data_IF_073174636876
#
_entry.id   IF_073174636876
#
_cell.length_a   1.000
_cell.length_b   1.000
_cell.length_c   1.000
_cell.angle_alpha   90.00
_cell.angle_beta   90.00
_cell.angle_gamma   90.00
#
_symmetry.space_group_name_H-M   'P 1'
#
loop_
_entity.id
_entity.type
_entity.pdbx_description
1 polymer ?
#
# COMPACT_ATOMS: atom_id res chain seq x y z
N UNK A 1 -63.82 -19.90 19.03
CA UNK A 1 -62.04 -20.23 19.18
C UNK A 1 -61.03 -19.03 18.84
N UNK A 2 -60.66 -18.64 19.72
CA UNK A 2 -59.75 -17.66 18.79
C UNK A 2 -58.39 -18.87 18.52
N UNK A 3 -57.99 -18.68 16.92
CA UNK A 3 -57.38 -19.38 16.94
C UNK A 3 -55.75 -18.70 17.19
N UNK A 4 -55.07 -19.28 18.06
CA UNK A 4 -53.86 -19.21 18.02
C UNK A 4 -53.15 -18.82 17.32
N UNK A 5 -52.80 -17.88 16.66
CA UNK A 5 -51.45 -17.80 15.10
C UNK A 5 -50.14 -18.17 15.55
N UNK A 6 -49.46 -19.10 14.88
CA UNK A 6 -48.35 -19.47 14.95
C UNK A 6 -47.02 -18.25 15.72
N UNK A 7 -46.17 -18.72 16.44
CA UNK A 7 -45.54 -17.96 16.94
C UNK A 7 -44.16 -18.21 16.52
N UNK A 8 -44.35 -17.76 14.90
CA UNK A 8 -43.04 -18.65 14.25
C UNK A 8 -42.42 -17.49 13.18
N UNK A 9 -43.41 -16.41 13.12
CA UNK A 9 -43.32 -15.25 11.93
C UNK A 9 -42.44 -14.09 12.68
N UNK A 10 -41.72 -13.85 14.02
CA UNK A 10 -41.35 -12.47 14.06
C UNK A 10 -40.22 -12.45 13.92
N UNK A 11 -38.88 -13.53 14.41
CA UNK A 11 -37.45 -13.80 14.83
C UNK A 11 -36.81 -13.41 13.27
N UNK A 12 -37.71 -14.25 12.16
CA UNK A 12 -37.32 -14.57 10.49
C UNK A 12 -37.48 -12.97 10.06
N UNK A 13 -38.16 -12.13 10.04
CA UNK A 13 -38.75 -11.35 9.92
C UNK A 13 -38.25 -9.97 10.30
N UNK A 14 -37.25 -10.13 11.70
CA UNK A 14 -36.24 -9.11 12.19
C UNK A 14 -35.27 -9.55 11.45
N UNK A 15 -34.61 -10.87 11.49
CA UNK A 15 -33.41 -11.36 10.40
C UNK A 15 -33.64 -10.71 9.22
N UNK A 16 -34.55 -10.58 8.38
CA UNK A 16 -34.62 -10.59 7.19
C UNK A 16 -34.65 -8.58 7.28
N UNK A 17 -35.53 -7.84 7.74
CA UNK A 17 -35.53 -6.82 8.34
C UNK A 17 -33.98 -6.09 8.49
N UNK A 18 -33.31 -6.66 9.11
CA UNK A 18 -31.62 -5.98 9.86
C UNK A 18 -31.29 -6.52 7.80
N UNK A 19 -31.10 -7.55 7.68
CA UNK A 19 -30.79 -7.65 6.69
C UNK A 19 -30.60 -7.04 5.17
N UNK A 20 -32.15 -6.47 4.97
CA UNK A 20 -32.71 -5.37 3.65
C UNK A 20 -31.66 -4.40 4.18
N UNK A 21 -32.00 -3.40 5.53
CA UNK A 21 -31.85 -2.37 6.42
C UNK A 21 -30.13 -1.98 5.99
N UNK A 22 -29.03 -3.24 6.10
CA UNK A 22 -28.27 -3.19 5.94
C UNK A 22 -27.16 -2.74 4.44
N UNK A 23 -27.83 -3.77 3.72
CA UNK A 23 -27.62 -4.85 2.20
C UNK A 23 -28.09 -2.28 1.28
N UNK A 24 -29.04 -1.84 1.98
CA UNK A 24 -29.74 -0.35 1.95
C UNK A 24 -28.69 0.36 2.10
N UNK A 25 -27.91 0.67 3.41
CA UNK A 25 -27.03 1.20 3.86
C UNK A 25 -26.01 0.96 3.07
N UNK A 26 -25.31 -0.54 2.78
CA UNK A 26 -24.29 -0.72 1.87
C UNK A 26 -24.37 -0.08 0.76
N UNK A 27 -25.41 0.29 -0.02
CA UNK A 27 -25.36 1.04 -1.04
C UNK A 27 -24.95 2.72 -0.85
N UNK A 28 -25.71 3.24 -0.02
CA UNK A 28 -25.43 4.35 0.51
C UNK A 28 -24.12 4.61 0.54
N UNK A 29 -23.40 3.45 1.45
CA UNK A 29 -21.39 3.71 1.63
C UNK A 29 -20.89 3.55 0.30
N UNK A 30 -21.63 2.95 -1.04
CA UNK A 30 -20.99 2.53 -2.15
C UNK A 30 -20.96 4.63 -2.88
N UNK A 31 -21.89 4.95 -2.45
CA UNK A 31 -22.28 6.36 -3.27
C UNK A 31 -21.98 7.28 -2.31
N UNK A 32 -20.97 6.95 -1.34
CA UNK A 32 -20.34 7.54 -0.43
C UNK A 32 -21.42 8.82 0.42
N UNK A 33 -22.53 8.30 0.25
CA UNK A 33 -23.55 9.43 1.51
C UNK A 33 -23.60 7.83 2.67
N UNK A 34 -22.68 8.67 3.38
CA UNK A 34 -22.23 7.95 5.16
C UNK A 34 -23.13 8.53 5.77
N UNK A 35 -23.66 9.59 5.80
CA UNK A 35 -24.86 10.23 7.19
C UNK A 35 -25.92 9.15 7.02
N UNK A 36 -26.49 8.82 5.93
CA UNK A 36 -27.78 8.38 5.15
C UNK A 36 -27.32 6.64 5.71
N UNK A 37 -26.08 5.98 5.20
CA UNK A 37 -25.98 4.81 5.53
C UNK A 37 -25.57 4.73 7.51
N UNK A 38 -25.10 5.47 8.22
CA UNK A 38 -25.27 5.26 9.35
C UNK A 38 -26.57 5.32 9.97
N UNK A 39 -27.76 5.92 9.49
CA UNK A 39 -28.70 5.81 9.90
C UNK A 39 -29.30 4.61 9.85
N UNK A 40 -29.27 3.95 8.41
CA UNK A 40 -29.79 2.37 8.15
C UNK A 40 -28.92 1.59 9.09
N UNK A 41 -27.65 1.79 9.60
CA UNK A 41 -27.71 0.68 10.31
C UNK A 41 -27.85 0.90 11.69
N UNK A 42 -27.77 1.95 12.47
CA UNK A 42 -28.80 2.22 13.24
C UNK A 42 -30.12 1.47 13.61
N UNK A 43 -30.97 1.56 12.42
CA UNK A 43 -32.37 1.08 12.57
C UNK A 43 -31.89 -0.34 12.26
N UNK A 44 -30.86 -0.83 11.89
CA UNK A 44 -30.49 -2.41 11.61
C UNK A 44 -30.40 -2.96 13.19
N UNK A 45 -29.60 -1.87 13.90
CA UNK A 45 -29.43 -2.44 15.17
C UNK A 45 -30.38 -2.28 16.37
N UNK A 46 -31.34 -1.17 16.03
CA UNK A 46 -32.54 -0.82 16.81
C UNK A 46 -33.70 -2.50 16.92
N UNK A 47 -32.81 -2.91 15.37
CA UNK A 47 -34.07 -3.87 15.29
C UNK A 47 -33.94 -5.23 15.85
N UNK A 48 -31.93 -5.43 15.78
CA UNK A 48 -31.38 -6.43 16.50
C UNK A 48 -29.86 -5.73 16.80
N UNK A 49 -29.65 -5.45 18.35
CA UNK A 49 -28.98 -4.52 18.60
C UNK A 49 -26.92 -5.51 18.83
N UNK A 50 -27.55 -6.94 18.21
CA UNK A 50 -26.23 -7.90 18.47
C UNK A 50 -26.01 -8.20 16.95
N UNK A 51 -26.22 -7.77 15.89
CA UNK A 51 -26.45 -8.42 14.70
C UNK A 51 -24.68 -7.57 14.40
N UNK A 52 -23.61 -8.56 14.21
CA UNK A 52 -22.31 -8.61 13.91
C UNK A 52 -21.93 -8.34 12.32
N UNK A 53 -22.99 -7.91 11.74
CA UNK A 53 -22.75 -7.62 10.33
C UNK A 53 -23.05 -6.22 10.29
N UNK A 54 -24.10 -6.22 10.86
CA UNK A 54 -24.68 -4.16 11.05
C UNK A 54 -23.42 -3.97 11.96
N UNK A 55 -22.76 -4.03 13.29
CA UNK A 55 -21.94 -3.55 14.12
C UNK A 55 -20.75 -3.46 13.14
N UNK A 56 -19.94 -4.49 12.14
CA UNK A 56 -18.62 -4.29 11.17
C UNK A 56 -18.83 -3.25 10.49
N UNK A 57 -20.43 -3.26 10.08
CA UNK A 57 -20.53 -1.77 8.91
C UNK A 57 -20.47 -0.68 9.25
N UNK A 58 -21.24 -0.61 10.41
CA UNK A 58 -21.25 0.95 11.44
C UNK A 58 -19.96 1.31 11.80
N UNK A 59 -19.13 0.31 11.97
CA UNK A 59 -17.69 0.63 12.58
C UNK A 59 -16.87 0.85 11.51
N UNK A 60 -17.02 0.70 9.97
CA UNK A 60 -16.54 0.96 9.25
C UNK A 60 -16.96 2.30 8.67
N UNK A 61 -18.23 2.50 8.75
CA UNK A 61 -18.80 3.96 8.51
C UNK A 61 -18.56 4.88 9.17
N UNK A 62 -18.62 4.55 10.65
CA UNK A 62 -17.61 5.82 11.62
C UNK A 62 -15.97 5.98 11.28
N UNK A 63 -15.22 4.92 11.01
CA UNK A 63 -13.83 5.20 10.38
C UNK A 63 -14.07 6.27 9.29
N UNK A 64 -14.93 6.06 8.25
CA UNK A 64 -15.08 6.98 6.91
C UNK A 64 -15.52 8.39 7.41
N UNK A 65 -16.30 8.77 8.58
CA UNK A 65 -16.58 9.51 8.88
C UNK A 65 -15.55 10.56 9.96
N UNK A 66 -14.66 9.68 10.25
CA UNK A 66 -13.35 10.04 11.35
C UNK A 66 -13.93 9.60 12.73
N UNK A 67 -14.45 9.26 13.25
CA UNK A 67 -15.46 8.74 14.78
C UNK A 67 -14.86 7.63 15.02
N UNK A 68 -13.80 7.57 15.00
CA UNK A 68 -12.41 5.86 15.58
C UNK A 68 -13.06 5.37 17.02
N UNK A 69 -13.33 6.23 17.81
CA UNK A 69 -13.96 5.95 18.89
C UNK A 69 -15.07 5.20 18.60
N UNK A 70 -16.12 5.31 18.26
CA UNK A 70 -17.20 4.77 18.12
C UNK A 70 -17.27 3.55 17.49
N UNK A 71 -16.45 3.51 16.11
CA UNK A 71 -16.05 2.62 15.46
C UNK A 71 -15.09 1.61 15.87
N UNK A 72 -14.33 2.14 17.70
CA UNK A 72 -13.91 0.82 18.62
C UNK A 72 -14.96 0.19 19.20
N UNK A 73 -15.74 0.78 19.27
CA UNK A 73 -16.87 0.19 20.39
C UNK A 73 -17.53 -0.86 19.50
N UNK A 74 -18.19 -0.36 18.18
CA UNK A 74 -18.85 -1.47 17.87
C UNK A 74 -18.17 -2.82 16.77
N UNK A 75 -16.57 -2.71 17.20
CA UNK A 75 -15.89 -3.80 16.63
C UNK A 75 -15.79 -4.54 17.81
N UNK A 76 -15.68 -4.12 19.13
CA UNK A 76 -15.55 -4.58 20.51
C UNK A 76 -17.01 -4.84 20.85
N UNK A 77 -17.70 -4.58 20.35
CA UNK A 77 -19.54 -4.87 20.78
C UNK A 77 -19.37 -6.50 19.76
N UNK A 78 -19.20 -6.54 18.22
CA UNK A 78 -18.90 -7.24 17.86
C UNK A 78 -18.03 -8.77 18.00
N UNK A 79 -16.86 -8.45 18.20
CA UNK A 79 -15.89 -9.29 18.82
C UNK A 79 -16.75 -9.80 20.52
N UNK A 80 -17.63 -9.42 21.38
CA UNK A 80 -18.52 -9.97 22.52
C UNK A 80 -18.96 -10.84 22.06
N UNK A 81 -19.68 -10.75 20.96
CA UNK A 81 -20.66 -11.88 20.25
C UNK A 81 -19.63 -12.79 19.81
N UNK A 82 -19.11 -12.51 18.90
CA UNK A 82 -17.56 -13.54 18.10
C UNK A 82 -16.43 -13.28 18.23
N UNK A 83 -15.74 -13.80 19.36
CA UNK A 83 -14.68 -14.14 19.84
C UNK A 83 -13.30 -13.71 18.57
N UNK A 84 -14.52 -14.71 17.71
CA UNK A 84 -12.68 -15.20 16.39
C UNK A 84 -13.54 -14.59 15.18
N UNK A 85 -14.67 -13.73 15.06
CA UNK A 85 -14.84 -13.08 13.86
C UNK A 85 -13.77 -12.15 12.74
N UNK A 86 -12.89 -12.71 12.09
CA UNK A 86 -12.02 -12.04 11.41
C UNK A 86 -12.32 -10.69 10.81
N UNK A 87 -13.44 -10.40 10.88
CA UNK A 87 -14.10 -9.00 9.95
C UNK A 87 -13.79 -8.43 11.45
N UNK A 88 -14.32 -8.36 12.47
CA UNK A 88 -14.45 -7.64 13.50
C UNK A 88 -12.73 -7.31 14.23
N UNK A 89 -12.22 -8.28 13.85
CA UNK A 89 -10.71 -8.56 14.41
C UNK A 89 -9.83 -7.21 13.69
N UNK A 90 -10.46 -7.22 12.27
CA UNK A 90 -9.99 -6.65 11.04
C UNK A 90 -10.38 -4.95 11.88
N UNK A 91 -11.89 -4.68 12.15
CA UNK A 91 -12.33 -3.29 12.46
C UNK A 91 -12.12 -2.66 13.41
N UNK A 92 -11.51 -3.61 14.66
CA UNK A 92 -10.54 -3.26 15.41
C UNK A 92 -9.36 -2.99 15.71
N UNK A 93 -8.92 -3.11 14.76
CA UNK A 93 -6.97 -3.08 14.58
C UNK A 93 -6.77 -2.16 13.72
N UNK A 94 -7.99 -1.55 13.04
CA UNK A 94 -8.15 -0.10 12.03
C UNK A 94 -8.85 0.71 13.31
N UNK A 95 -9.43 0.45 13.78
CA UNK A 95 -9.90 1.49 14.61
C UNK A 95 -9.17 1.74 15.79
N UNK A 96 -8.45 0.93 16.41
CA UNK A 96 -6.88 1.41 16.86
C UNK A 96 -5.71 2.05 16.22
N UNK A 97 -5.75 1.92 15.21
CA UNK A 97 -4.85 2.40 14.10
C UNK A 97 -4.86 4.10 14.34
N UNK A 98 -6.54 4.28 13.90
CA UNK A 98 -6.68 5.64 13.52
C UNK A 98 -7.23 6.46 14.86
N UNK A 99 -7.39 5.54 15.94
CA UNK A 99 -6.79 6.48 17.56
C UNK A 99 -5.56 6.91 17.65
N UNK A 100 -4.19 5.97 16.80
CA UNK A 100 -2.50 6.44 17.39
C UNK A 100 -2.47 5.57 18.25
N UNK A 101 -3.29 4.47 18.86
CA UNK A 101 -2.98 3.04 19.68
C UNK A 101 -2.52 2.38 18.78
N UNK A 102 -1.06 2.57 18.10
CA UNK A 102 -0.66 1.96 17.06
C UNK A 102 0.30 0.15 17.08
N UNK A 103 0.59 0.02 19.08
CA UNK A 103 1.12 -1.12 19.23
C UNK A 103 -0.56 -2.37 19.25
N UNK A 104 -0.64 -1.30 20.13
CA UNK A 104 -2.53 -3.11 20.33
C UNK A 104 -2.84 -2.82 18.79
N UNK A 105 -2.95 -2.37 17.73
CA UNK A 105 -3.11 -1.93 16.64
C UNK A 105 -2.50 -3.18 15.98
N UNK A 106 -1.33 -3.12 15.80
CA UNK A 106 -0.03 -4.16 15.50
C UNK A 106 -0.66 -5.85 15.66
N UNK A 107 -0.81 -6.05 17.07
CA UNK A 107 -0.94 -7.01 17.66
C UNK A 107 -2.57 -7.58 17.48
N UNK A 108 -3.34 -6.64 17.07
CA UNK A 108 -4.56 -7.32 16.15
C UNK A 108 -4.52 -7.47 14.77
N UNK A 109 -3.92 -6.89 13.98
CA UNK A 109 -3.37 -6.98 12.80
C UNK A 109 -2.48 -8.62 12.77
N UNK A 110 -1.71 -8.89 13.87
CA UNK A 110 -0.91 -9.99 13.71
C UNK A 110 -2.08 -11.13 13.92
N UNK A 111 -2.79 -10.52 14.98
CA UNK A 111 -3.78 -11.71 15.06
C UNK A 111 -4.72 -12.45 13.99
N UNK A 112 -5.18 -11.62 12.91
CA UNK A 112 -5.60 -11.39 12.03
C UNK A 112 -4.90 -12.57 10.97
N UNK A 113 -3.55 -12.28 10.80
CA UNK A 113 -3.08 -12.74 9.87
C UNK A 113 -2.81 -14.17 10.42
N UNK A 114 -2.60 -14.68 11.88
CA UNK A 114 -2.97 -15.69 12.55
C UNK A 114 -3.55 -16.84 11.66
N UNK A 115 -4.94 -16.07 12.13
CA UNK A 115 -6.55 -16.46 11.44
C UNK A 115 -6.33 -16.87 10.13
N UNK A 116 -6.54 -16.06 9.62
CA UNK A 116 -6.23 -16.37 7.79
C UNK A 116 -4.52 -15.57 7.10
N UNK A 117 -4.20 -15.89 7.03
CA UNK A 117 -2.21 -15.27 6.45
C UNK A 117 -2.68 -15.07 5.03
N UNK A 118 -3.66 -15.47 4.11
CA UNK A 118 -4.10 -14.97 2.77
C UNK A 118 -4.33 -13.88 2.39
N UNK A 119 -5.05 -13.13 3.49
CA UNK A 119 -5.88 -11.93 3.68
C UNK A 119 -4.65 -10.92 4.19
N UNK A 120 -4.60 -10.31 2.57
CA UNK A 120 -3.80 -9.40 2.32
C UNK A 120 -4.24 -8.15 3.18
N UNK A 121 -4.98 -7.71 3.49
CA UNK A 121 -5.85 -6.45 4.18
C UNK A 121 -4.59 -6.49 5.85
N UNK A 122 -4.53 -8.23 5.91
CA UNK A 122 -3.41 -7.49 7.48
C UNK A 122 -2.42 -7.28 7.57
N UNK A 123 -1.79 -8.17 6.10
CA UNK A 123 -0.43 -7.83 5.90
C UNK A 123 -0.06 -6.40 5.74
N UNK A 124 -0.89 -5.87 4.86
CA UNK A 124 -0.96 -4.25 4.56
C UNK A 124 -0.85 -3.61 6.25
N UNK A 125 -2.67 -4.10 6.79
CA UNK A 125 -2.36 -3.39 7.82
C UNK A 125 -1.39 -3.11 9.15
N UNK A 126 -0.78 -4.65 9.33
CA UNK A 126 1.31 -4.71 10.09
C UNK A 126 2.11 -3.72 9.69
N UNK A 127 2.20 -3.61 8.21
CA UNK A 127 3.33 -3.10 7.57
C UNK A 127 2.60 -1.06 7.83
N UNK A 128 1.59 -0.88 7.35
CA UNK A 128 1.02 0.28 8.19
C UNK A 128 1.42 0.64 9.62
N UNK A 129 0.91 -0.37 9.99
CA UNK A 129 1.19 0.10 11.75
C UNK A 129 2.67 -0.07 12.10
N UNK A 130 3.80 -0.75 11.31
CA UNK A 130 5.32 -0.88 11.50
C UNK A 130 5.44 0.77 11.35
N UNK A 131 5.14 0.87 9.69
CA UNK A 131 5.68 2.20 9.73
C UNK A 131 4.95 3.78 10.43
N UNK A 132 3.80 3.62 10.67
CA UNK A 132 3.58 4.75 11.95
C UNK A 132 4.51 4.72 12.98
N UNK A 133 4.63 3.26 13.66
CA UNK A 133 5.75 3.01 14.83
C UNK A 133 6.85 3.59 14.98
N UNK A 134 7.64 3.44 13.51
CA UNK A 134 8.58 3.35 13.20
C UNK A 134 9.13 5.21 13.18
N UNK A 135 7.92 5.92 12.33
CA UNK A 135 7.56 7.39 12.06
C UNK A 135 7.99 8.36 13.45
N UNK A 136 6.93 7.46 14.61
CA UNK A 136 6.72 8.53 16.01
C UNK A 136 7.79 7.73 16.61
N UNK A 137 8.36 7.09 16.40
CA UNK A 137 9.84 6.93 17.22
C UNK A 137 11.18 7.75 16.81
N UNK A 138 10.86 8.14 15.51
CA UNK A 138 11.75 8.92 14.62
C UNK A 138 13.24 8.16 14.56
N UNK A 139 13.33 6.83 14.53
CA UNK A 139 14.16 6.24 13.98
C UNK A 139 15.14 5.55 12.40
N UNK A 140 15.81 6.92 11.91
CA UNK A 140 17.00 7.00 11.23
C UNK A 140 17.53 7.03 11.93
N UNK A 141 18.29 5.43 12.29
CA UNK A 141 19.43 5.47 13.08
C UNK A 141 20.76 6.13 12.06
N UNK A 142 20.90 7.23 11.86
CA UNK A 142 22.40 7.37 11.21
C UNK A 142 23.42 6.77 11.60
N UNK A 143 24.34 6.19 10.92
CA UNK A 143 25.47 5.34 11.05
C UNK A 143 25.78 6.46 12.20
N UNK A 144 26.27 5.98 13.24
CA UNK A 144 26.69 6.68 14.72
C UNK A 144 28.70 7.33 13.98
N UNK A 145 28.72 8.31 14.17
CA UNK A 145 30.24 8.45 13.54
C UNK A 145 30.83 8.49 14.63
N UNK A 146 31.89 6.94 14.57
CA UNK A 146 33.43 7.22 15.18
C UNK A 146 33.24 6.76 16.73
N UNK A 147 33.25 5.49 17.13
CA UNK A 147 33.60 4.97 17.95
C UNK A 147 34.68 4.10 17.62
N UNK A 148 36.31 4.49 18.34
CA UNK A 148 37.48 3.06 17.75
C UNK A 148 37.06 1.99 18.82
N UNK A 149 37.18 1.14 17.77
CA UNK A 149 37.51 -0.19 18.26
C UNK A 149 38.70 -0.32 19.05
N UNK A 150 39.18 -0.49 19.90
CA UNK A 150 40.14 -0.81 20.63
C UNK A 150 40.60 -1.97 20.78
N UNK A 151 42.15 -2.30 20.60
CA UNK A 151 42.58 -4.15 20.10
C UNK A 151 42.43 -4.77 21.26
N UNK A 152 42.07 -6.17 21.03
CA UNK A 152 42.30 -7.40 21.92
C UNK A 152 43.09 -8.37 21.02
N UNK A 153 43.94 -8.90 20.90
CA UNK A 153 44.60 -9.93 20.04
C UNK A 153 43.94 -11.46 20.91
N UNK A 154 43.92 -12.45 19.58
CA UNK A 154 44.34 -13.58 19.79
C UNK A 154 43.95 -14.50 20.70
N UNK A 155 43.57 -16.35 20.86
CA UNK A 155 44.75 -17.02 19.50
C UNK A 155 43.44 -18.23 19.27
N UNK A 156 43.76 -19.04 17.84
CA UNK A 156 43.16 -19.92 16.99
C UNK A 156 43.40 -21.05 17.90
N UNK A 157 42.06 -22.14 17.05
CA UNK A 157 42.10 -23.54 17.12
C UNK A 157 41.89 -23.83 15.41
N UNK A 158 42.35 -24.45 14.90
CA UNK A 158 41.98 -24.69 13.52
C UNK A 158 41.06 -26.07 13.36
N UNK A 159 40.50 -26.50 12.33
CA UNK A 159 40.52 -27.18 11.57
C UNK A 159 40.07 -26.51 9.74
N UNK A 160 40.85 -27.45 8.91
CA UNK A 160 40.59 -27.52 7.79
C UNK A 160 39.76 -28.52 7.24
N UNK A 161 39.24 -27.95 6.25
CA UNK A 161 39.12 -29.30 4.94
C UNK A 161 38.47 -28.33 3.75
N UNK A 162 39.11 -28.36 2.28
CA UNK A 162 39.10 -27.90 0.57
C UNK A 162 37.84 -27.56 0.69
N UNK A 163 37.81 -26.32 -0.23
CA UNK A 163 38.59 -26.07 -1.68
C UNK A 163 37.76 -26.74 -2.98
N UNK A 164 36.87 -25.31 -3.50
CA UNK A 164 36.69 -25.52 -4.99
C UNK A 164 35.60 -24.10 -5.14
N UNK A 165 36.25 -23.56 -6.15
CA UNK A 165 37.19 -23.36 -7.42
C UNK A 165 36.70 -22.69 -8.05
N UNK A 166 36.37 -21.29 -8.10
CA UNK A 166 35.93 -20.22 -9.08
C UNK A 166 36.29 -18.67 -8.71
N UNK A 167 37.20 -18.71 -10.11
CA UNK A 167 38.27 -17.30 -10.12
C UNK A 167 37.27 -16.13 -10.13
N UNK A 168 36.85 -15.31 -8.78
CA UNK A 168 36.42 -14.23 -9.38
C UNK A 168 37.56 -12.92 -9.15
N UNK A 169 38.14 -12.63 -10.47
CA UNK A 169 38.69 -11.42 -9.85
C UNK A 169 38.12 -10.44 -9.69
N UNK A 170 38.98 -9.19 -8.29
CA UNK A 170 38.33 -8.60 -7.72
C UNK A 170 38.01 -7.31 -8.59
N UNK A 171 36.47 -7.02 -8.82
CA UNK A 171 36.02 -6.05 -9.98
C UNK A 171 36.29 -4.72 -9.23
N UNK A 172 36.86 -3.70 -9.64
CA UNK A 172 37.48 -2.36 -8.69
C UNK A 172 35.86 -1.98 -9.19
N UNK A 173 35.00 -1.14 -8.29
CA UNK A 173 33.78 -0.80 -8.22
C UNK A 173 34.21 0.82 -9.29
N UNK A 174 34.32 0.60 -10.56
CA UNK A 174 34.51 2.06 -11.27
C UNK A 174 33.05 2.96 -11.05
N UNK A 175 33.35 4.16 -10.62
CA UNK A 175 32.05 4.77 -10.24
C UNK A 175 31.55 5.17 -11.77
N UNK A 176 30.36 5.32 -11.09
CA UNK A 176 29.10 5.04 -12.38
C UNK A 176 29.35 6.51 -13.44
N UNK A 177 29.48 6.29 -14.85
CA UNK A 177 29.85 7.26 -15.70
C UNK A 177 28.64 8.66 -15.35
N UNK A 178 29.19 9.59 -15.55
CA UNK A 178 27.82 10.86 -15.54
C UNK A 178 26.83 10.37 -16.25
N UNK A 179 27.25 9.64 -17.95
CA UNK A 179 25.62 9.44 -18.17
C UNK A 179 25.15 7.86 -18.09
N UNK A 180 26.06 7.41 -16.80
CA UNK A 180 25.22 6.18 -16.43
C UNK A 180 24.28 6.51 -14.93
N UNK A 181 24.47 8.10 -14.75
CA UNK A 181 23.70 8.26 -13.13
C UNK A 181 22.87 9.37 -14.38
N UNK A 182 22.95 10.11 -15.41
CA UNK A 182 21.89 10.41 -16.12
C UNK A 182 20.81 9.82 -16.51
N UNK A 183 20.88 8.17 -16.83
CA UNK A 183 20.05 7.43 -17.01
C UNK A 183 19.49 6.75 -16.00
N UNK A 184 20.49 6.56 -14.93
CA UNK A 184 19.62 6.17 -13.36
C UNK A 184 18.50 7.12 -13.74
N UNK A 185 18.80 8.61 -13.31
CA UNK A 185 17.83 9.47 -13.09
C UNK A 185 16.33 9.66 -14.31
N UNK A 186 16.90 9.40 -15.23
CA UNK A 186 15.88 9.39 -16.32
C UNK A 186 14.82 8.24 -15.76
N UNK A 187 15.10 7.09 -15.46
CA UNK A 187 14.50 5.81 -15.04
C UNK A 187 13.81 6.02 -13.97
N UNK A 188 14.34 6.76 -12.77
CA UNK A 188 13.37 7.32 -11.78
C UNK A 188 12.37 8.34 -12.00
N UNK A 189 12.58 9.56 -12.87
CA UNK A 189 11.67 10.45 -13.25
C UNK A 189 10.57 10.19 -13.93
N UNK A 190 10.64 9.25 -15.15
CA UNK A 190 9.99 9.11 -16.31
C UNK A 190 9.70 7.99 -16.19
N UNK A 191 9.90 7.09 -15.62
CA UNK A 191 9.02 5.70 -15.29
C UNK A 191 9.21 4.64 -16.54
N UNK A 192 7.96 4.24 -17.17
CA UNK A 192 8.04 3.33 -18.13
C UNK A 192 8.27 4.40 -19.35
N UNK A 193 7.96 5.76 -19.40
CA UNK A 193 8.46 6.51 -20.92
C UNK A 193 9.97 6.43 -20.99
N UNK A 194 10.83 6.09 -20.06
CA UNK A 194 12.26 6.03 -19.65
C UNK A 194 12.61 5.17 -21.06
N UNK A 195 11.75 4.03 -21.03
CA UNK A 195 11.98 2.69 -22.65
C UNK A 195 11.89 3.20 -23.82
N UNK A 196 10.75 4.56 -24.03
CA UNK A 196 10.35 5.52 -25.14
C UNK A 196 11.50 5.86 -25.64
N UNK A 197 11.79 6.75 -24.71
CA UNK A 197 13.41 7.79 -24.52
C UNK A 197 14.18 6.93 -25.02
N UNK A 198 14.55 5.99 -24.49
CA UNK A 198 15.81 5.03 -25.05
C UNK A 198 15.79 4.23 -26.20
N UNK A 199 14.23 4.10 -26.68
CA UNK A 199 14.03 3.80 -28.01
C UNK A 199 14.51 5.02 -29.52
N UNK A 200 14.50 5.67 -28.44
CA UNK A 200 14.04 6.95 -29.70
C UNK A 200 15.00 7.80 -30.22
N UNK A 201 16.22 7.87 -29.59
CA UNK A 201 17.74 8.16 -28.68
C UNK A 201 18.35 7.36 -29.77
N UNK A 202 18.20 5.68 -29.88
CA UNK A 202 18.74 5.11 -30.30
C UNK A 202 18.42 4.78 -31.90
N UNK A 203 17.45 5.54 -32.19
CA UNK A 203 16.29 5.37 -33.45
C UNK A 203 16.98 6.45 -34.01
N UNK A 204 17.05 7.67 -33.55
CA UNK A 204 17.69 8.89 -33.88
C UNK A 204 19.49 8.50 -34.49
N UNK A 205 20.09 7.77 -33.87
CA UNK A 205 21.76 7.03 -34.28
C UNK A 205 21.48 5.68 -34.93
N UNK A 206 20.41 5.79 -35.66
CA UNK A 206 20.74 4.24 -36.69
C UNK A 206 20.81 5.21 -37.82
N UNK A 207 21.93 4.52 -38.54
CA UNK A 207 22.02 5.03 -40.13
C UNK A 207 21.41 5.24 -41.12
N UNK A 208 20.48 4.30 -41.07
CA UNK A 208 19.42 3.44 -41.94
C UNK A 208 18.26 4.32 -41.77
N UNK A 209 17.88 5.38 -40.91
CA UNK A 209 16.56 6.31 -40.95
C UNK A 209 16.82 7.53 -41.86
N UNK A 210 18.19 8.03 -42.13
CA UNK A 210 18.48 9.27 -43.11
C UNK A 210 18.21 8.94 -44.67
N UNK A 211 18.16 7.34 -44.51
CA UNK A 211 17.30 7.11 -45.98
C UNK A 211 15.84 6.71 -46.18
N UNK A 212 15.33 6.86 -44.32
CA UNK A 212 13.85 6.60 -44.38
C UNK A 212 13.08 7.61 -44.54
N UNK A 213 13.85 8.83 -44.26
CA UNK A 213 13.07 10.35 -44.34
C UNK A 213 12.72 10.74 -45.74
N UNK A 214 11.53 10.51 -46.37
CA UNK A 214 11.09 11.26 -47.51
C UNK A 214 10.96 12.51 -47.63
N UNK A 215 10.30 12.99 -48.37
CA UNK A 215 10.09 14.86 -48.35
C UNK A 215 9.03 15.22 -47.67
N UNK A 216 8.15 14.66 -47.54
CA UNK A 216 6.51 15.07 -46.84
C UNK A 216 5.87 15.03 -45.80
N UNK A 217 6.81 14.02 -44.64
CA UNK A 217 6.93 14.04 -43.13
C UNK A 217 8.11 12.82 -42.38
N UNK A 218 9.02 14.03 -42.19
CA UNK A 218 10.37 13.02 -41.48
C UNK A 218 9.68 12.51 -40.40
N UNK A 219 10.23 11.36 -40.21
CA UNK A 219 10.48 10.48 -39.50
C UNK A 219 11.18 11.18 -38.19
N UNK A 220 12.42 11.67 -38.78
CA UNK A 220 13.27 12.16 -37.67
C UNK A 220 13.06 12.84 -36.97
N UNK A 221 12.25 14.45 -37.51
CA UNK A 221 11.57 15.47 -36.61
C UNK A 221 10.76 14.86 -36.07
N UNK A 222 10.01 14.46 -36.22
CA UNK A 222 8.86 13.54 -34.78
C UNK A 222 9.82 12.61 -33.73
N UNK A 223 10.56 12.07 -34.05
CA UNK A 223 11.67 11.43 -33.45
C UNK A 223 12.27 12.57 -32.38
N UNK A 224 12.56 13.51 -32.98
CA UNK A 224 13.41 14.70 -31.84
C UNK A 224 12.46 15.27 -31.41
N UNK A 225 11.24 15.72 -31.89
CA UNK A 225 9.91 16.27 -31.09
C UNK A 225 9.80 15.24 -29.63
N UNK A 226 9.56 13.86 -30.18
CA UNK A 226 9.17 13.24 -29.18
C UNK A 226 10.38 13.28 -28.11
N UNK A 227 11.47 13.65 -28.29
CA UNK A 227 13.05 12.67 -27.63
C UNK A 227 12.58 14.46 -26.64
N UNK A 228 12.81 15.52 -27.10
CA UNK A 228 12.61 17.14 -26.84
C UNK A 228 11.59 17.09 -25.90
N UNK A 229 10.48 16.57 -25.61
CA UNK A 229 9.36 16.38 -25.03
C UNK A 229 9.38 15.81 -23.70
N UNK A 230 9.99 14.45 -23.62
CA UNK A 230 10.55 13.85 -22.49
C UNK A 230 11.64 14.40 -22.25
N UNK A 231 12.61 15.31 -22.49
CA UNK A 231 13.69 16.04 -21.54
C UNK A 231 12.62 17.26 -20.92
N UNK A 232 12.30 17.88 -21.55
CA UNK A 232 11.29 18.87 -20.80
C UNK A 232 10.57 18.41 -19.64
N UNK A 233 9.53 17.52 -19.62
CA UNK A 233 9.42 16.66 -18.64
C UNK A 233 9.96 15.83 -18.08
N UNK A 234 11.41 15.37 -17.93
CA UNK A 234 12.51 15.04 -17.02
C UNK A 234 12.72 16.36 -16.33
N UNK A 235 13.19 17.21 -17.01
CA UNK A 235 12.87 18.61 -16.18
C UNK A 235 12.29 18.76 -15.69
N UNK A 236 11.18 19.10 -16.14
CA UNK A 236 9.54 19.59 -14.72
C UNK A 236 10.13 18.69 -13.38
N UNK A 237 10.24 17.65 -13.57
CA UNK A 237 10.08 16.95 -12.58
C UNK A 237 11.07 17.19 -11.30
N UNK A 238 12.12 16.76 -12.15
CA UNK A 238 13.61 17.45 -11.72
C UNK A 238 13.52 18.34 -10.77
N UNK A 239 12.89 19.49 -11.48
CA UNK A 239 12.30 21.05 -10.23
C UNK A 239 11.68 20.46 -9.45
N UNK A 240 10.29 19.89 -9.65
CA UNK A 240 9.53 19.58 -8.59
C UNK A 240 9.67 18.33 -7.55
N UNK A 241 11.19 17.62 -7.87
CA UNK A 241 11.27 16.34 -6.76
C UNK A 241 12.72 16.31 -7.27
N UNK A 242 13.55 16.70 -6.05
CA UNK A 242 14.88 16.31 -6.23
C UNK A 242 15.12 14.83 -6.24
N UNK A 243 16.19 14.50 -7.44
CA UNK A 243 16.32 13.19 -7.60
C UNK A 243 16.83 12.30 -6.56
N UNK A 244 17.17 12.81 -5.18
CA UNK A 244 17.71 11.66 -3.94
C UNK A 244 16.48 11.92 -3.62
N UNK A 245 15.13 12.67 -3.33
CA UNK A 245 14.27 11.68 -2.38
C UNK A 245 12.80 10.79 -3.26
N UNK A 246 13.62 10.36 -4.00
CA UNK A 246 12.59 9.72 -4.95
C UNK A 246 12.96 7.85 -4.81
N UNK A 247 12.39 6.76 -4.72
CA UNK A 247 12.49 5.72 -4.01
C UNK A 247 13.26 5.04 -5.81
N UNK A 248 13.77 3.86 -5.20
CA UNK A 248 14.36 3.30 -6.63
C UNK A 248 13.64 2.53 -7.98
N UNK A 249 13.26 2.57 -8.72
CA UNK A 249 12.20 1.86 -9.46
C UNK A 249 11.33 0.65 -9.36
N UNK A 250 12.90 -0.19 -9.10
CA UNK A 250 12.67 -1.69 -8.64
C UNK A 250 10.85 -1.93 -7.44
N UNK A 251 11.01 -0.65 -6.62
CA UNK A 251 10.40 -1.01 -5.37
C UNK A 251 8.65 0.10 -5.63
N UNK A 252 8.68 0.75 -6.55
CA UNK A 252 7.07 1.60 -6.96
C UNK A 252 5.77 0.04 -7.73
N UNK A 253 5.29 0.06 -6.60
CA UNK A 253 3.86 -0.47 -6.90
C UNK A 253 3.60 0.15 -8.33
N UNK A 254 2.89 -0.75 -9.12
CA UNK A 254 2.30 -0.38 -10.50
C UNK A 254 1.76 1.30 -10.37
N UNK A 255 0.78 1.17 -9.37
CA UNK A 255 -0.22 2.15 -9.13
C UNK A 255 0.35 3.70 -8.13
N UNK A 256 1.88 3.55 -7.96
CA UNK A 256 2.63 4.40 -7.44
C UNK A 256 2.97 5.63 -8.34
N UNK A 257 2.87 5.45 -9.51
CA UNK A 257 3.33 6.74 -10.56
C UNK A 257 1.91 7.34 -10.37
N UNK A 258 1.85 8.73 -10.81
CA UNK A 258 0.62 9.58 -11.08
C UNK A 258 0.01 8.73 -12.72
N UNK A 259 -1.36 8.47 -11.94
CA UNK A 259 -2.22 8.16 -13.52
C UNK A 259 -1.97 9.19 -14.39
N UNK A 260 -1.27 9.29 -15.14
CA UNK A 260 -1.56 10.03 -16.16
C UNK A 260 -3.03 9.57 -17.43
N UNK A 261 -3.93 10.84 -17.75
CA UNK A 261 -5.23 10.85 -17.73
C UNK A 261 -5.43 9.72 -18.62
#
# INVERSE_FOLDING_TARGET
>A
MPRKKPKVDTLEEIETGVKLLCDQSNNHMKVREYDKALFGYNQALELNGTDINALISRSKCYLLLGEASKALQDAETALGEEKNNIRAIYQKAESLYYLGQFEQSLMFFHRGLRARPELASFRLGVQKTQEAIENTIGTKPGPAPGAPAAGSSAPKSGKSRAKSGEETTPRVRQKPSRADLERRNARKLLGELCVDKEYLEKLLLHPDLVRADTHTESISTYAREAVEFLNKRQEFWRQQRPCTALPNHKNLPHDAMPKWF
#
